data_IF_818656698236
#
_entry.id   IF_818656698236
#
_cell.length_a   1.000
_cell.length_b   1.000
_cell.length_c   1.000
_cell.angle_alpha   90.00
_cell.angle_beta   90.00
_cell.angle_gamma   90.00
#
_symmetry.space_group_name_H-M   'P 1'
#
loop_
_entity.id
_entity.type
_entity.pdbx_description
1 polymer ?
#
# COMPACT_ATOMS: atom_id res chain seq x y z
N UNK A 1 -17.51 8.37 23.34
CA UNK A 1 -16.48 8.92 24.00
C UNK A 1 -17.18 10.14 24.62
N UNK A 2 -16.84 11.76 23.87
CA UNK A 2 -17.37 12.59 24.36
C UNK A 2 -18.98 13.07 24.60
N UNK A 3 -19.67 12.53 23.85
CA UNK A 3 -21.06 12.60 23.64
C UNK A 3 -21.91 11.71 24.47
N UNK A 4 -21.55 10.53 24.94
CA UNK A 4 -21.84 9.36 26.05
C UNK A 4 -21.23 10.34 26.86
N UNK A 5 -20.22 10.62 27.57
CA UNK A 5 -19.50 11.17 28.95
C UNK A 5 -20.61 11.84 29.38
N UNK A 6 -21.48 13.30 28.45
CA UNK A 6 -22.36 14.02 28.57
C UNK A 6 -23.66 13.67 28.76
N UNK A 7 -24.24 12.23 28.88
CA UNK A 7 -25.29 11.78 28.45
C UNK A 7 -26.22 12.32 26.99
N UNK A 8 -25.47 12.47 26.50
CA UNK A 8 -25.49 12.76 24.38
C UNK A 8 -25.81 11.79 23.56
N UNK A 9 -26.54 11.69 22.67
CA UNK A 9 -27.19 10.85 21.84
C UNK A 9 -26.69 11.41 20.09
N UNK A 10 -26.44 10.13 19.17
CA UNK A 10 -26.34 11.30 18.04
C UNK A 10 -27.82 10.72 17.55
N UNK A 11 -28.35 11.88 16.73
CA UNK A 11 -29.95 12.05 16.09
C UNK A 11 -29.11 11.73 14.63
N UNK A 12 -28.53 12.72 13.99
CA UNK A 12 -28.09 12.51 12.74
C UNK A 12 -26.80 13.11 12.45
N UNK A 13 -26.06 13.20 10.83
CA UNK A 13 -24.96 13.30 10.79
C UNK A 13 -25.16 14.79 9.91
N UNK A 14 -24.48 16.29 10.18
CA UNK A 14 -25.02 16.67 8.96
C UNK A 14 -23.59 16.43 7.72
N UNK A 15 -22.25 15.96 8.06
CA UNK A 15 -21.73 16.19 7.18
C UNK A 15 -20.02 15.56 7.62
N UNK A 16 -19.47 14.81 7.20
CA UNK A 16 -18.19 14.44 7.62
C UNK A 16 -16.88 15.28 7.61
N UNK A 17 -16.32 15.32 8.23
CA UNK A 17 -15.02 16.31 7.92
C UNK A 17 -13.33 15.32 7.71
N UNK A 18 -12.28 15.94 6.64
CA UNK A 18 -11.27 15.04 6.56
C UNK A 18 -10.59 16.29 6.53
N UNK A 19 -8.87 16.07 6.70
CA UNK A 19 -7.98 17.27 6.60
C UNK A 19 -7.90 17.26 5.01
N UNK A 20 -7.89 18.59 3.90
CA UNK A 20 -7.98 18.77 2.80
C UNK A 20 -6.99 19.36 2.33
N UNK A 21 -6.40 19.56 1.35
CA UNK A 21 -5.23 20.13 0.45
C UNK A 21 -6.13 21.49 -0.06
N UNK A 22 -5.78 22.50 -0.08
CA UNK A 22 -6.85 23.36 -0.79
C UNK A 22 -5.51 24.44 -1.78
N UNK A 23 -5.73 24.90 -2.82
CA UNK A 23 -4.93 26.21 -3.35
C UNK A 23 -5.98 27.30 -4.23
N UNK A 24 -5.58 28.37 -4.43
CA UNK A 24 -6.00 29.25 -4.52
C UNK A 24 -6.23 29.17 -6.02
N UNK A 25 -7.62 29.38 -6.65
CA UNK A 25 -7.23 29.52 -8.04
C UNK A 25 -7.01 30.38 -8.95
N UNK A 26 -6.40 31.70 -8.46
CA UNK A 26 -5.56 32.55 -9.02
C UNK A 26 -4.10 31.86 -9.01
N UNK A 27 -3.57 31.66 -7.59
CA UNK A 27 -2.35 30.93 -8.05
C UNK A 27 -2.18 29.75 -8.76
N UNK A 28 -3.58 28.79 -8.84
CA UNK A 28 -3.51 27.58 -10.04
C UNK A 28 -3.31 27.89 -11.63
N UNK A 29 -4.11 29.49 -11.83
CA UNK A 29 -3.93 30.34 -13.27
C UNK A 29 -2.10 30.49 -13.71
N UNK A 30 -1.64 30.90 -12.92
CA UNK A 30 -0.37 31.13 -12.59
C UNK A 30 0.87 29.54 -13.33
N UNK A 31 1.83 29.58 -14.43
CA UNK A 31 1.94 28.17 -14.35
C UNK A 31 3.54 27.66 -13.68
N UNK A 32 3.77 28.47 -13.01
CA UNK A 32 5.04 28.60 -12.36
C UNK A 32 4.29 28.16 -10.90
N UNK A 33 3.78 28.55 -10.35
CA UNK A 33 3.35 28.13 -9.13
C UNK A 33 1.93 26.92 -9.08
N UNK A 34 1.61 26.79 -10.74
CA UNK A 34 0.32 25.85 -10.74
C UNK A 34 1.61 24.47 -10.37
N UNK A 35 2.85 24.29 -10.95
CA UNK A 35 4.03 23.25 -11.32
C UNK A 35 4.20 22.83 -9.90
N UNK A 36 4.40 23.75 -9.03
CA UNK A 36 4.80 23.54 -7.31
C UNK A 36 3.63 23.02 -6.40
N UNK A 37 2.49 23.58 -7.09
CA UNK A 37 1.34 23.10 -6.39
C UNK A 37 0.69 21.39 -6.68
N UNK A 38 0.89 21.17 -8.35
CA UNK A 38 0.78 19.72 -8.89
C UNK A 38 2.00 18.89 -7.97
N UNK A 39 3.73 19.50 -7.65
CA UNK A 39 4.46 18.54 -7.18
C UNK A 39 4.09 18.48 -5.59
N UNK A 40 3.52 19.06 -5.46
CA UNK A 40 3.17 18.95 -3.76
C UNK A 40 1.63 17.91 -3.47
N UNK A 41 1.09 17.81 -4.54
CA UNK A 41 -0.28 17.01 -4.67
C UNK A 41 0.16 15.69 -5.07
N UNK A 42 1.57 15.68 -5.64
CA UNK A 42 1.74 14.19 -6.13
C UNK A 42 2.19 13.36 -4.80
N UNK A 43 3.44 14.76 -4.69
CA UNK A 43 4.11 13.85 -2.74
C UNK A 43 3.25 13.32 -1.69
N UNK A 44 1.99 14.00 -1.87
CA UNK A 44 1.06 13.91 -0.47
C UNK A 44 0.55 12.74 -0.86
N UNK A 45 0.04 12.58 -2.39
CA UNK A 45 -0.87 11.34 -2.67
C UNK A 45 0.45 9.97 -2.47
N UNK A 46 1.70 10.15 -3.21
CA UNK A 46 2.35 9.41 -2.71
C UNK A 46 2.16 8.22 -1.29
N UNK A 47 2.41 9.49 -0.47
CA UNK A 47 2.15 8.63 1.07
C UNK A 47 1.12 8.13 1.08
N UNK A 48 0.01 8.77 0.66
CA UNK A 48 -1.35 8.03 1.10
C UNK A 48 -1.52 6.87 0.37
N UNK A 49 -0.75 6.95 -1.12
CA UNK A 49 -0.96 5.16 -1.52
C UNK A 49 -0.26 4.61 -0.82
N UNK A 50 0.97 4.93 -0.59
CA UNK A 50 1.96 3.72 0.22
C UNK A 50 1.31 3.58 1.41
N UNK A 51 0.51 4.33 2.19
CA UNK A 51 -0.34 3.66 3.38
C UNK A 51 -1.37 2.45 3.70
N UNK A 52 -1.67 2.54 1.94
CA UNK A 52 -2.65 1.21 1.78
C UNK A 52 -1.93 0.20 1.69
N UNK A 53 -0.53 0.05 1.21
CA UNK A 53 0.28 -1.23 0.83
C UNK A 53 1.72 -1.36 1.39
N UNK A 54 1.85 -2.91 1.55
CA UNK A 54 2.81 -3.21 2.12
C UNK A 54 3.89 -3.46 1.37
N UNK A 55 4.98 -3.50 1.45
CA UNK A 55 6.14 -4.65 0.27
C UNK A 55 6.02 -6.40 1.44
N UNK A 56 5.45 -7.26 0.26
CA UNK A 56 5.79 -8.70 1.06
C UNK A 56 7.12 -9.23 0.36
N UNK A 57 7.92 -9.90 1.02
CA UNK A 57 8.77 -10.62 1.04
C UNK A 57 8.73 -11.76 0.67
N UNK A 58 9.00 -13.19 0.35
CA UNK A 58 9.09 -14.45 0.35
C UNK A 58 9.99 -14.98 -0.18
N UNK A 59 10.35 -16.18 0.38
CA UNK A 59 11.37 -17.24 -0.63
C UNK A 59 10.49 -18.29 -1.44
N UNK A 60 10.68 -19.09 -2.56
CA UNK A 60 10.10 -19.91 -3.08
C UNK A 60 11.28 -20.78 -3.88
N UNK A 61 11.04 -21.81 -3.44
CA UNK A 61 11.94 -23.41 -4.60
C UNK A 61 10.74 -23.00 -5.82
N UNK A 62 11.93 -23.45 -6.63
CA UNK A 62 11.46 -23.86 -8.26
C UNK A 62 10.12 -24.33 -8.11
N UNK A 63 9.88 -25.34 -7.82
CA UNK A 63 8.60 -26.20 -7.90
C UNK A 63 7.31 -25.51 -7.36
N UNK A 64 7.60 -24.60 -6.26
CA UNK A 64 6.14 -23.84 -5.47
C UNK A 64 6.34 -22.29 -6.20
N UNK A 65 7.29 -21.68 -6.96
CA UNK A 65 7.88 -20.08 -7.83
C UNK A 65 6.24 -20.46 -8.26
N UNK A 66 5.66 -20.60 -8.90
CA UNK A 66 4.36 -20.20 -9.81
C UNK A 66 3.46 -20.22 -8.84
N UNK A 67 3.23 -21.30 -8.08
CA UNK A 67 2.20 -21.31 -7.28
C UNK A 67 2.19 -20.06 -6.28
N UNK A 68 3.48 -19.52 -5.38
CA UNK A 68 3.89 -18.31 -4.64
C UNK A 68 3.35 -17.24 -5.77
N UNK A 69 3.61 -17.07 -6.52
CA UNK A 69 3.43 -15.93 -7.83
C UNK A 69 1.60 -15.42 -8.14
N UNK A 70 1.19 -16.96 -7.97
CA UNK A 70 -0.42 -16.36 -8.34
C UNK A 70 -0.93 -16.41 -7.17
N UNK A 71 -0.72 -16.29 -6.02
CA UNK A 71 -1.57 -16.24 -4.65
C UNK A 71 -1.11 -14.70 -4.40
N UNK A 72 -0.03 -13.93 -5.09
CA UNK A 72 0.14 -12.66 -4.72
C UNK A 72 -0.78 -11.15 -5.45
N UNK A 73 -1.43 -10.06 -5.14
CA UNK A 73 -2.15 -9.53 -5.28
C UNK A 73 -1.04 -8.08 -5.49
N UNK A 74 -0.22 -8.09 -6.53
CA UNK A 74 0.44 -7.41 -6.78
C UNK A 74 0.22 -6.20 -7.78
N UNK A 75 0.74 -4.85 -8.05
CA UNK A 75 0.78 -4.02 -8.54
C UNK A 75 0.74 -3.93 -10.19
N UNK A 76 1.79 -4.84 -10.24
CA UNK A 76 2.43 -5.20 -11.87
C UNK A 76 2.54 -6.27 -11.42
N UNK A 77 3.68 -7.14 -12.19
CA UNK A 77 4.23 -8.29 -11.82
C UNK A 77 5.07 -8.40 -10.73
N UNK A 78 5.12 -9.22 -9.99
CA UNK A 78 5.83 -9.92 -8.66
C UNK A 78 7.01 -9.75 -9.23
N UNK A 79 8.49 -8.88 -8.38
CA UNK A 79 10.14 -9.36 -8.79
C UNK A 79 10.33 -10.77 -8.59
N UNK A 80 10.54 -11.18 -9.34
CA UNK A 80 11.42 -12.50 -8.83
C UNK A 80 13.32 -12.57 -8.73
N UNK A 81 13.89 -13.13 -8.06
CA UNK A 81 15.09 -13.09 -7.92
C UNK A 81 15.78 -14.08 -7.63
N UNK A 82 17.26 -15.03 -8.35
CA UNK A 82 17.33 -16.08 -7.79
C UNK A 82 18.03 -16.18 -6.19
N UNK A 83 18.07 -16.64 -5.42
CA UNK A 83 18.66 -17.05 -4.63
C UNK A 83 20.13 -17.62 -4.78
N UNK A 84 21.31 -16.82 -3.99
CA UNK A 84 22.67 -17.35 -4.02
C UNK A 84 22.64 -18.74 -4.02
N UNK A 85 23.61 -19.60 -4.66
CA UNK A 85 23.83 -21.11 -4.57
C UNK A 85 22.88 -21.76 -4.85
N UNK A 86 21.59 -21.09 -5.48
CA UNK A 86 20.93 -21.88 -6.53
C UNK A 86 19.56 -22.65 -5.29
N UNK A 87 19.80 -22.04 -4.62
CA UNK A 87 18.67 -22.21 -3.22
C UNK A 87 17.01 -21.80 -3.07
N UNK A 88 16.76 -21.55 -4.72
CA UNK A 88 15.50 -21.11 -5.21
C UNK A 88 15.44 -19.54 -5.04
N UNK A 89 14.31 -18.72 -5.23
CA UNK A 89 13.57 -17.56 -5.41
C UNK A 89 13.63 -16.53 -4.35
N UNK A 90 13.66 -15.23 -4.18
CA UNK A 90 12.83 -14.01 -3.50
C UNK A 90 12.13 -13.94 -4.44
N UNK A 91 10.56 -14.17 -3.82
CA UNK A 91 9.66 -12.71 -4.52
C UNK A 91 9.43 -11.69 -3.98
N UNK A 92 9.06 -10.19 -4.62
CA UNK A 92 8.63 -9.26 -3.80
C UNK A 92 7.56 -8.83 -4.59
N UNK A 93 6.66 -8.39 -3.57
CA UNK A 93 5.43 -7.35 -4.43
C UNK A 93 4.72 -6.71 -3.27
N UNK A 94 4.48 -5.66 -3.71
CA UNK A 94 3.57 -4.83 -3.04
C UNK A 94 2.00 -4.80 -3.10
N UNK A 95 1.65 -5.32 -1.85
CA UNK A 95 0.15 -5.63 -1.87
C UNK A 95 -0.63 -4.89 -1.04
N UNK A 96 -2.09 -4.74 -0.96
CA UNK A 96 -2.61 -4.22 -0.20
C UNK A 96 -2.48 -4.62 1.30
N UNK A 97 -2.51 -3.82 1.74
CA UNK A 97 -2.44 -3.94 3.32
C UNK A 97 -3.48 -5.11 4.09
N UNK A 98 -4.81 -4.79 3.61
CA UNK A 98 -5.83 -5.31 3.91
C UNK A 98 -6.08 -7.01 4.26
N UNK A 99 -5.48 -7.13 2.49
CA UNK A 99 -5.44 -8.59 1.84
C UNK A 99 -4.01 -9.36 2.49
N UNK A 100 -3.48 -8.95 3.53
CA UNK A 100 -2.18 -9.53 4.52
C UNK A 100 -2.83 -10.90 5.15
N UNK A 101 -4.14 -10.66 6.18
CA UNK A 101 -4.49 -11.69 6.32
C UNK A 101 -5.26 -13.31 5.73
N UNK A 102 -5.37 -13.04 4.05
CA UNK A 102 -5.63 -14.21 3.36
C UNK A 102 -4.23 -13.93 2.53
N UNK A 103 -3.48 -13.17 2.45
CA UNK A 103 -2.77 -13.46 1.64
C UNK A 103 -1.33 -14.36 2.01
N UNK A 104 -0.90 -14.25 3.07
CA UNK A 104 0.47 -15.23 4.34
C UNK A 104 -0.05 -16.09 4.51
N UNK A 105 -1.38 -16.58 4.41
CA UNK A 105 -1.59 -18.43 4.74
C UNK A 105 -1.28 -19.21 3.36
N UNK A 106 -1.65 -18.46 2.25
CA UNK A 106 -1.81 -18.58 0.81
C UNK A 106 -0.72 -18.67 0.71
N UNK A 107 -0.23 -17.88 0.58
CA UNK A 107 1.69 -18.06 0.62
C UNK A 107 1.93 -19.19 0.76
N UNK A 108 2.11 -19.37 2.20
CA UNK A 108 1.97 -20.59 3.58
C UNK A 108 1.71 -21.88 2.67
N UNK A 109 1.02 -21.90 2.30
CA UNK A 109 0.18 -22.95 1.99
C UNK A 109 0.45 -23.33 0.51
N UNK A 110 0.99 -22.41 -0.72
CA UNK A 110 1.46 -22.88 -1.73
C UNK A 110 2.66 -23.11 -1.54
N UNK A 111 3.55 -23.14 -0.44
CA UNK A 111 4.91 -23.53 0.03
C UNK A 111 6.21 -22.65 -0.06
N UNK A 112 5.93 -21.35 0.24
CA UNK A 112 6.40 -19.91 0.56
C UNK A 112 7.17 -20.10 1.89
N UNK A 113 7.91 -19.85 2.14
CA UNK A 113 9.09 -19.54 3.49
C UNK A 113 9.81 -18.20 3.93
N UNK A 114 9.91 -17.75 4.87
CA UNK A 114 10.74 -16.71 5.39
C UNK A 114 9.76 -15.52 4.54
N UNK A 115 8.59 -15.74 5.11
CA UNK A 115 7.54 -14.51 5.00
C UNK A 115 7.91 -13.05 5.49
N UNK A 116 8.44 -12.09 5.31
CA UNK A 116 8.45 -10.69 5.35
C UNK A 116 7.98 -9.44 5.50
N UNK A 117 7.21 -8.98 6.10
CA UNK A 117 6.42 -7.65 6.06
C UNK A 117 6.87 -6.22 6.27
N UNK A 118 7.33 -5.46 4.87
CA UNK A 118 7.67 -4.27 5.26
C UNK A 118 6.84 -2.85 4.42
N UNK A 119 6.70 -2.09 5.73
CA UNK A 119 6.16 -0.54 5.40
C UNK A 119 6.71 0.19 4.46
N UNK A 120 6.07 0.79 3.25
CA UNK A 120 6.46 1.84 2.29
C UNK A 120 5.92 3.14 2.94
N UNK A 121 7.05 3.95 2.67
CA UNK A 121 7.05 5.33 3.03
C UNK A 121 6.17 5.92 1.79
N UNK A 122 6.56 5.85 0.68
CA UNK A 122 5.95 6.71 -0.71
C UNK A 122 5.89 5.40 -1.68
N UNK A 123 4.92 5.57 -2.44
CA UNK A 123 4.54 5.33 -3.60
C UNK A 123 4.11 6.15 -4.95
N UNK A 124 4.70 6.49 -5.86
CA UNK A 124 4.56 7.15 -6.93
C UNK A 124 4.21 6.35 -8.00
N UNK A 125 3.01 6.31 -8.85
CA UNK A 125 3.05 5.63 -9.42
C UNK A 125 3.19 6.27 -11.36
#
# INVERSE_FOLDING_TARGET
>A
ATLEANGLAVVDEVMPSSTRLYANPVALADPARRRRIDDLVMLLNSVLVARRRVMLEVNASAECLDAVVAVLPSMRQATVAPLFGNGGYAVKAAVPREALPQVIPAVKAAGGTDVVVSTLSQIVP
#
